data_IF_012019112081
#
_entry.id   IF_012019112081
#
_cell.length_a   1.000
_cell.length_b   1.000
_cell.length_c   1.000
_cell.angle_alpha   90.00
_cell.angle_beta   90.00
_cell.angle_gamma   90.00
#
_symmetry.space_group_name_H-M   'P 1'
#
loop_
_entity.id
_entity.type
_entity.pdbx_description
1 polymer ?
#
# COMPACT_ATOMS: atom_id res chain seq x y z
N UNK A 1 5.33 -5.84 6.22
CA UNK A 1 4.70 -7.34 6.48
C UNK A 1 4.84 -8.33 5.31
N UNK A 2 4.61 -9.55 6.06
CA UNK A 2 4.84 -10.63 5.07
C UNK A 2 3.75 -10.99 4.20
N UNK A 3 2.80 -10.18 4.41
CA UNK A 3 1.48 -10.77 3.18
C UNK A 3 1.59 -9.92 1.82
N UNK A 4 2.78 -9.17 1.99
CA UNK A 4 2.79 -7.94 0.66
C UNK A 4 4.07 -8.58 0.13
N UNK A 5 3.91 -7.60 -1.08
CA UNK A 5 5.40 -7.93 -2.04
C UNK A 5 6.83 -7.20 -1.39
N UNK A 6 6.60 -6.61 -0.88
CA UNK A 6 8.46 -6.00 -0.32
C UNK A 6 8.65 -7.50 0.55
N UNK A 7 8.43 -8.44 1.21
CA UNK A 7 9.33 -9.01 2.06
C UNK A 7 9.46 -10.19 1.17
N UNK A 8 9.04 -11.00 0.39
CA UNK A 8 9.23 -11.72 -0.56
C UNK A 8 10.67 -11.35 -1.73
N UNK A 9 10.10 -10.08 -2.48
CA UNK A 9 11.41 -9.65 -3.08
C UNK A 9 12.57 -9.27 -2.86
N UNK A 10 12.74 -9.04 -1.13
CA UNK A 10 13.56 -8.63 0.07
C UNK A 10 14.53 -9.52 -0.37
N UNK A 11 13.55 -10.72 0.41
CA UNK A 11 14.79 -12.09 0.65
C UNK A 11 15.30 -12.82 -0.80
N UNK A 12 14.94 -12.09 -2.14
CA UNK A 12 15.23 -12.97 -3.12
C UNK A 12 16.46 -11.78 -3.62
N UNK A 13 16.38 -10.27 -3.17
CA UNK A 13 17.27 -9.87 -3.58
C UNK A 13 18.24 -9.90 -2.95
N UNK A 14 18.27 -9.96 -1.30
CA UNK A 14 19.21 -10.37 -0.07
C UNK A 14 19.54 -11.43 -1.28
N UNK A 15 19.27 -12.62 -1.34
CA UNK A 15 19.89 -14.10 -1.75
C UNK A 15 21.12 -14.30 -3.12
N UNK A 16 20.31 -12.88 -3.95
CA UNK A 16 21.15 -12.40 -5.18
C UNK A 16 22.61 -11.93 -4.72
N UNK A 17 22.25 -10.77 -3.79
CA UNK A 17 23.55 -9.49 -3.48
C UNK A 17 24.28 -10.67 -2.30
N UNK A 18 24.36 -11.59 -1.65
CA UNK A 18 24.71 -12.26 -0.76
C UNK A 18 25.52 -13.27 -1.72
N UNK A 19 24.73 -13.98 -2.94
CA UNK A 19 25.48 -14.85 -3.48
C UNK A 19 27.17 -14.18 -4.54
N UNK A 20 26.23 -13.05 -4.95
CA UNK A 20 26.72 -12.28 -6.20
C UNK A 20 27.45 -11.23 -6.28
N UNK A 21 27.59 -11.02 -5.27
CA UNK A 21 28.91 -9.83 -4.23
C UNK A 21 29.57 -10.41 -3.56
N UNK A 22 31.10 -10.39 -4.29
CA UNK A 22 32.33 -10.64 -3.24
C UNK A 22 32.12 -10.02 -1.91
N UNK A 23 32.21 -10.47 -0.79
CA UNK A 23 32.27 -9.69 0.88
C UNK A 23 30.80 -9.17 1.12
N UNK A 24 29.69 -9.07 0.32
CA UNK A 24 28.72 -9.03 1.39
C UNK A 24 27.54 -10.20 1.04
N UNK A 25 26.92 -9.98 2.73
CA UNK A 25 25.75 -10.77 3.31
C UNK A 25 24.81 -9.86 3.20
N UNK A 26 23.68 -10.08 3.06
CA UNK A 26 22.53 -9.22 3.05
C UNK A 26 21.35 -9.93 3.09
N UNK A 27 20.64 -9.90 4.05
CA UNK A 27 19.12 -10.54 5.03
C UNK A 27 17.77 -9.68 4.96
N UNK A 28 16.71 -10.05 5.09
CA UNK A 28 15.80 -9.29 4.31
C UNK A 28 15.02 -9.17 6.00
N UNK A 29 14.39 -8.12 5.93
CA UNK A 29 13.73 -7.44 7.24
C UNK A 29 12.35 -7.49 7.54
N UNK A 30 11.93 -7.96 7.86
CA UNK A 30 10.42 -7.64 8.40
C UNK A 30 10.14 -6.53 8.78
N UNK A 31 9.56 -5.45 8.26
CA UNK A 31 8.90 -3.67 9.05
C UNK A 31 7.44 -3.36 8.78
N UNK A 32 6.86 -2.64 8.71
CA UNK A 32 5.42 -1.98 8.42
C UNK A 32 5.45 -2.04 7.03
N UNK A 33 6.48 -1.44 6.60
CA UNK A 33 6.53 -0.83 4.93
C UNK A 33 7.44 0.59 5.23
N UNK A 34 7.21 1.38 3.51
CA UNK A 34 8.12 2.24 3.39
C UNK A 34 8.26 3.25 4.63
N UNK A 35 7.63 3.80 5.33
CA UNK A 35 7.69 4.84 6.45
C UNK A 35 9.14 4.01 7.08
N UNK A 36 8.54 2.80 8.01
CA UNK A 36 9.53 1.96 8.95
C UNK A 36 11.16 2.03 7.60
N UNK A 37 10.67 1.44 6.55
CA UNK A 37 11.92 1.48 5.92
C UNK A 37 13.10 2.61 5.69
N UNK A 38 12.27 3.79 5.39
CA UNK A 38 12.86 5.22 5.49
C UNK A 38 13.30 5.51 6.54
N UNK A 39 12.83 5.25 7.90
CA UNK A 39 13.22 5.67 8.83
C UNK A 39 14.59 4.67 9.62
N UNK A 40 14.66 3.54 9.07
CA UNK A 40 15.67 2.83 9.27
C UNK A 40 16.81 3.06 8.00
N UNK A 41 16.90 3.59 7.27
CA UNK A 41 17.80 4.18 5.98
C UNK A 41 18.38 5.72 6.67
N UNK A 42 17.50 6.68 7.69
CA UNK A 42 17.67 7.92 8.42
C UNK A 42 18.61 7.40 9.59
N UNK A 43 18.69 6.47 9.63
CA UNK A 43 19.65 5.60 10.69
C UNK A 43 21.62 5.99 10.57
N UNK A 44 21.12 6.19 9.38
CA UNK A 44 22.68 6.11 8.86
C UNK A 44 23.78 4.68 8.18
N UNK A 45 22.88 3.53 8.99
CA UNK A 45 22.76 2.00 8.91
C UNK A 45 23.07 1.57 7.35
N UNK A 46 23.89 1.17 6.93
CA UNK A 46 23.81 0.49 5.61
C UNK A 46 22.66 -0.46 4.96
N UNK A 47 21.75 0.11 5.26
CA UNK A 47 19.71 -0.48 4.55
C UNK A 47 20.03 -0.14 2.85
N UNK A 48 18.90 -0.67 2.43
CA UNK A 48 18.45 -0.48 1.16
C UNK A 48 17.25 -1.09 1.41
N UNK A 49 16.39 -0.17 0.87
CA UNK A 49 14.91 -0.24 1.20
C UNK A 49 13.66 -0.04 -0.28
N UNK A 50 12.44 -0.88 -0.24
CA UNK A 50 11.56 -0.86 -0.87
C UNK A 50 10.56 0.75 -0.40
N UNK A 51 10.35 1.37 -1.24
CA UNK A 51 9.35 2.31 -0.76
C UNK A 51 8.43 3.12 -1.89
N UNK A 52 7.40 3.75 -1.39
CA UNK A 52 6.77 3.75 -2.32
C UNK A 52 7.36 5.58 -2.67
N UNK A 53 6.76 5.96 -3.95
CA UNK A 53 7.77 7.42 -4.14
C UNK A 53 6.85 8.69 -3.74
N UNK A 54 6.18 8.50 -3.37
CA UNK A 54 5.32 9.56 -2.20
C UNK A 54 5.95 9.72 -0.45
N UNK A 55 6.45 8.55 -0.04
CA UNK A 55 6.34 8.62 1.28
C UNK A 55 7.77 8.96 1.07
N UNK A 56 9.02 8.55 0.28
CA UNK A 56 10.06 9.06 0.08
C UNK A 56 10.16 10.33 0.08
N UNK A 57 9.83 11.08 -0.95
CA UNK A 57 9.46 12.50 -1.05
C UNK A 57 9.05 13.04 0.19
N UNK A 58 8.13 12.63 1.10
CA UNK A 58 7.88 12.78 2.18
C UNK A 58 8.83 12.95 3.31
N UNK A 59 9.98 11.97 3.43
CA UNK A 59 10.84 11.74 3.92
C UNK A 59 12.08 12.94 3.48
N UNK A 60 12.19 13.03 2.20
CA UNK A 60 13.28 13.74 2.15
C UNK A 60 13.20 15.36 2.34
N UNK A 61 11.30 15.74 2.02
CA UNK A 61 11.25 17.37 2.93
C UNK A 61 10.85 17.37 4.27
N UNK A 62 11.14 16.16 5.22
CA UNK A 62 10.33 16.44 6.60
C UNK A 62 9.10 16.61 6.39
N UNK A 63 7.86 15.93 5.85
CA UNK A 63 6.73 15.45 5.87
C UNK A 63 6.09 15.06 5.94
N UNK A 64 4.64 14.86 6.74
CA UNK A 64 3.50 13.98 6.55
C UNK A 64 4.30 13.15 8.25
N UNK A 65 4.41 11.71 7.95
CA UNK A 65 5.26 11.21 9.09
C UNK A 65 7.02 11.35 9.58
N UNK A 66 7.44 12.13 8.80
CA UNK A 66 8.31 12.53 8.80
C UNK A 66 9.12 13.78 9.09
N UNK A 67 7.64 14.52 9.69
CA UNK A 67 7.75 16.35 10.42
C UNK A 67 8.98 16.86 11.10
N UNK A 68 9.46 17.30 10.92
CA UNK A 68 10.50 17.84 11.40
C UNK A 68 12.12 17.24 11.24
N UNK A 69 12.01 16.25 10.71
CA UNK A 69 12.55 15.13 10.49
C UNK A 69 13.15 14.70 8.85
N UNK A 70 14.14 15.16 7.97
CA UNK A 70 14.30 14.79 6.73
C UNK A 70 15.18 13.84 7.00
N UNK A 71 15.35 12.81 5.71
CA UNK A 71 15.88 11.60 5.57
C UNK A 71 16.67 11.62 4.30
N UNK A 72 17.76 11.88 4.53
CA UNK A 72 18.80 12.35 3.77
C UNK A 72 18.99 10.56 2.48
N UNK A 73 18.33 10.09 1.40
CA UNK A 73 18.33 8.98 1.02
C UNK A 73 18.82 9.24 -1.12
N UNK A 74 18.85 8.02 -1.39
CA UNK A 74 19.01 7.64 -2.93
C UNK A 74 18.58 6.71 -3.47
N UNK A 75 17.60 7.29 -4.72
CA UNK A 75 16.78 6.47 -5.65
C UNK A 75 18.05 5.62 -6.59
N UNK A 76 17.49 4.47 -6.27
CA UNK A 76 18.73 3.12 -6.91
C UNK A 76 18.18 2.75 -8.15
N UNK A 77 16.73 2.60 -8.02
CA UNK A 77 15.78 1.62 -8.83
C UNK A 77 14.34 1.96 -9.02
N UNK A 78 14.04 2.42 -10.23
CA UNK A 78 12.41 2.13 -9.81
C UNK A 78 12.22 0.85 -10.61
N UNK A 79 10.85 0.27 -9.43
CA UNK A 79 10.62 -0.88 -9.80
C UNK A 79 9.18 -1.27 -10.37
N UNK A 80 8.37 -0.94 -10.48
CA UNK A 80 6.81 -0.96 -10.88
C UNK A 80 5.72 -0.42 -10.14
N UNK A 81 4.65 0.35 -10.55
CA UNK A 81 3.38 0.97 -10.48
C UNK A 81 3.06 -0.09 -9.52
N UNK A 82 3.00 0.92 -7.89
CA UNK A 82 2.30 0.13 -6.69
C UNK A 82 0.70 0.67 -7.00
N UNK A 83 0.06 -0.28 -7.32
CA UNK A 83 -1.77 0.02 -7.57
C UNK A 83 -2.11 -0.24 -6.17
N UNK A 84 -3.31 0.92 -5.84
CA UNK A 84 -4.22 0.97 -4.51
C UNK A 84 -5.25 0.03 -5.25
N UNK A 85 -5.43 -1.08 -4.05
CA UNK A 85 -6.61 -1.41 -3.72
C UNK A 85 -7.48 -1.11 -2.81
N UNK A 86 -8.55 -0.57 -3.10
CA UNK A 86 -10.26 -0.60 -2.14
C UNK A 86 -10.75 -1.60 -2.20
N UNK A 87 -10.84 -2.56 -0.93
CA UNK A 87 -11.50 -4.38 -1.59
C UNK A 87 -12.47 -4.05 -0.18
N UNK A 88 -13.38 -4.69 -0.27
CA UNK A 88 -14.87 -5.14 -0.31
C UNK A 88 -15.31 -6.31 -0.62
N UNK A 89 -16.33 -6.80 0.13
CA UNK A 89 -17.15 -8.13 -0.85
C UNK A 89 -18.89 -7.28 -0.47
N UNK A 90 -19.24 -8.66 -1.71
CA UNK A 90 -20.98 -8.28 -2.22
C UNK A 90 -21.45 -7.85 -1.20
N UNK A 91 -21.14 -8.93 -0.18
CA UNK A 91 -22.17 -8.49 1.38
C UNK A 91 -22.03 -7.45 1.74
N UNK A 92 -21.16 -6.32 1.35
CA UNK A 92 -20.92 -5.70 2.31
C UNK A 92 -21.96 -4.22 1.77
N UNK A 93 -23.06 -4.50 0.23
CA UNK A 93 -22.91 -3.29 -0.02
C UNK A 93 -22.34 -2.12 -0.55
N UNK A 94 -21.20 -1.85 -0.18
CA UNK A 94 -20.67 -0.92 -0.77
C UNK A 94 -20.05 -0.87 -1.57
N UNK A 95 -20.14 0.17 -2.58
CA UNK A 95 -20.04 -0.25 -4.46
C UNK A 95 -19.25 1.13 -4.27
N UNK A 96 -19.14 2.40 -3.77
CA UNK A 96 -18.26 3.70 -4.00
C UNK A 96 -17.32 3.55 -2.67
N UNK A 97 -16.25 4.80 -2.67
CA UNK A 97 -15.46 5.92 -1.58
C UNK A 97 -16.74 6.26 -0.72
N UNK A 98 -18.06 6.89 -0.43
CA UNK A 98 -19.02 7.26 0.12
C UNK A 98 -19.63 6.14 0.87
N UNK A 99 -19.98 5.29 0.39
CA UNK A 99 -20.02 4.24 1.31
C UNK A 99 -19.08 3.59 2.18
N UNK A 100 -17.93 4.12 2.50
CA UNK A 100 -17.12 3.79 3.49
C UNK A 100 -17.87 4.52 4.93
N UNK A 101 -18.26 5.81 5.00
CA UNK A 101 -18.83 6.21 5.99
C UNK A 101 -19.80 5.42 6.64
N UNK A 102 -19.11 5.40 8.45
CA UNK A 102 -19.56 4.55 9.20
C UNK A 102 -19.47 2.83 9.36
N UNK A 103 -18.32 2.71 8.38
CA UNK A 103 -18.27 1.17 8.04
C UNK A 103 -16.71 0.75 8.80
N UNK A 104 -16.27 -0.38 9.29
CA UNK A 104 -15.60 -1.08 9.66
C UNK A 104 -13.99 -0.79 8.38
N UNK A 105 -13.45 -0.41 8.44
CA UNK A 105 -12.06 0.24 7.50
C UNK A 105 -10.85 -0.06 7.35
N UNK A 106 -9.99 -1.38 7.51
CA UNK A 106 -8.73 -1.23 7.65
C UNK A 106 -7.50 0.24 6.82
N UNK A 107 -6.85 0.71 7.17
CA UNK A 107 -6.23 1.78 6.40
C UNK A 107 -4.80 1.38 5.78
N UNK A 108 -4.30 0.01 6.13
CA UNK A 108 -3.35 -0.05 5.99
C UNK A 108 -2.46 -0.15 7.65
N UNK A 109 -1.28 -0.72 7.81
CA UNK A 109 -0.12 -0.99 9.00
C UNK A 109 0.21 -0.06 9.37
N UNK A 110 0.14 0.63 10.37
CA UNK A 110 1.83 1.33 11.03
C UNK A 110 2.63 1.41 10.59
N UNK A 111 3.53 2.28 10.10
CA UNK A 111 4.47 2.24 9.54
C UNK A 111 4.83 2.10 7.78
N UNK A 112 3.08 2.12 7.53
CA UNK A 112 3.41 1.84 5.95
C UNK A 112 3.19 3.09 5.02
N UNK A 113 3.42 2.98 3.84
CA UNK A 113 2.90 3.87 2.87
C UNK A 113 1.27 3.45 2.28
N UNK A 114 1.17 2.62 2.30
CA UNK A 114 -0.27 2.08 2.09
C UNK A 114 -1.46 3.39 3.25
N UNK A 115 -1.05 2.83 4.46
CA UNK A 115 -1.86 3.82 5.58
C UNK A 115 -1.79 5.68 4.88
N UNK A 116 -0.53 6.14 4.41
CA UNK A 116 -0.10 7.38 3.86
C UNK A 116 -1.27 7.55 2.85
N UNK A 117 -1.41 6.82 1.61
CA UNK A 117 -1.63 6.87 0.66
C UNK A 117 -3.26 7.22 0.91
N UNK A 118 -4.12 5.47 1.68
CA UNK A 118 -5.07 5.74 2.19
C UNK A 118 -5.59 7.33 3.02
N UNK A 119 -5.12 7.69 3.53
CA UNK A 119 -5.51 9.06 4.37
C UNK A 119 -5.50 10.25 3.14
N UNK A 120 -5.01 10.14 1.98
CA UNK A 120 -4.98 10.94 1.32
C UNK A 120 -6.15 11.16 0.30
N UNK A 121 -6.39 9.50 -0.15
CA UNK A 121 -7.67 9.31 -1.26
C UNK A 121 -9.06 9.08 -0.31
N UNK A 122 -8.85 9.19 0.67
CA UNK A 122 -10.03 9.52 1.65
C UNK A 122 -10.64 11.06 1.75
N UNK A 123 -9.29 11.86 2.31
CA UNK A 123 -9.01 13.07 2.38
C UNK A 123 -9.79 13.76 0.71
N UNK A 124 -9.11 13.33 -0.17
CA UNK A 124 -9.38 13.51 -1.72
C UNK A 124 -11.08 13.39 -2.57
N UNK A 125 -11.35 12.03 -1.37
CA UNK A 125 -12.84 11.96 -1.54
C UNK A 125 -13.80 12.76 -0.27
N UNK A 126 -13.29 13.92 0.06
CA UNK A 126 -14.24 14.33 1.13
C UNK A 126 -14.75 14.15 2.61
N UNK A 127 -13.93 13.08 2.73
CA UNK A 127 -13.76 11.93 3.70
C UNK A 127 -13.52 12.41 5.32
N UNK A 128 -13.38 12.13 6.02
CA UNK A 128 -12.51 12.07 7.20
C UNK A 128 -12.18 10.61 7.93
N UNK A 129 -10.96 10.29 7.66
CA UNK A 129 -10.16 9.16 8.19
C UNK A 129 -11.00 8.65 9.72
N UNK A 130 -11.08 9.31 10.59
CA UNK A 130 -11.17 9.56 11.87
C UNK A 130 -12.83 9.52 12.72
N UNK A 131 -13.38 10.60 11.65
CA UNK A 131 -14.59 10.59 12.20
C UNK A 131 -16.23 9.67 11.28
N UNK A 132 -15.80 9.82 9.86
CA UNK A 132 -16.81 8.95 9.00
C UNK A 132 -16.01 7.37 8.76
N UNK A 133 -15.70 7.00 9.38
CA UNK A 133 -15.15 5.51 9.63
C UNK A 133 -15.03 5.24 11.03
N UNK A 134 -14.86 3.44 11.29
CA UNK A 134 -14.67 2.85 12.33
C UNK A 134 -13.11 2.63 12.32
N UNK A 135 -12.14 3.44 12.31
CA UNK A 135 -10.58 2.66 11.50
C UNK A 135 -9.88 1.57 12.15
N UNK A 136 -9.56 1.05 11.45
CA UNK A 136 -8.40 0.06 11.56
C UNK A 136 -6.74 0.09 11.14
N UNK A 137 -5.98 -0.54 11.80
CA UNK A 137 -4.97 -0.18 11.50
C UNK A 137 -3.85 -1.51 11.22
N UNK A 138 -4.65 -2.62 9.88
CA UNK A 138 -4.09 -3.76 10.16
C UNK A 138 -3.13 -4.18 8.35
N UNK A 139 -2.22 -4.95 8.80
CA UNK A 139 -1.78 -5.19 7.44
C UNK A 139 -2.41 -5.78 6.68
N UNK A 140 -1.59 -6.56 5.10
CA UNK A 140 -2.90 -6.94 4.30
C UNK A 140 -3.35 -8.18 4.76
N UNK A 141 -2.36 -8.86 4.81
CA UNK A 141 -2.60 -10.27 5.10
C UNK A 141 -3.91 -10.44 6.74
N UNK A 142 -3.66 -9.59 7.61
CA UNK A 142 -4.53 -9.10 9.16
C UNK A 142 -5.57 -8.79 8.11
N UNK A 143 -5.87 -7.77 7.55
CA UNK A 143 -6.79 -7.49 6.39
C UNK A 143 -7.92 -8.39 6.11
N UNK A 144 -7.00 -9.27 5.22
CA UNK A 144 -8.12 -9.93 4.83
C UNK A 144 -8.53 -11.15 5.72
N UNK A 145 -7.62 -11.71 6.90
CA UNK A 145 -8.07 -12.31 7.83
C UNK A 145 -9.33 -11.71 8.58
N UNK A 146 -9.40 -10.74 8.79
CA UNK A 146 -10.57 -9.67 9.41
C UNK A 146 -11.68 -9.71 8.53
N UNK A 147 -11.36 -9.57 7.15
CA UNK A 147 -12.44 -9.97 6.23
C UNK A 147 -13.38 -10.97 5.94
N UNK A 148 -12.02 -12.17 6.61
CA UNK A 148 -13.18 -13.44 6.61
C UNK A 148 -13.86 -13.77 7.84
N UNK A 149 -13.32 -12.97 8.67
CA UNK A 149 -13.99 -13.05 9.82
C UNK A 149 -14.89 -11.85 9.80
N UNK A 150 -15.52 -11.57 8.85
CA UNK A 150 -16.78 -9.81 9.37
C UNK A 150 -15.91 -9.30 10.16
N UNK A 151 -14.71 -9.05 10.36
CA UNK A 151 -14.29 -7.78 11.72
C UNK A 151 -13.86 -6.77 11.25
N UNK A 152 -14.03 -6.73 9.72
CA UNK A 152 -13.72 -5.58 9.03
C UNK A 152 -14.67 -5.34 7.66
N UNK A 153 -15.29 -4.10 7.14
CA UNK A 153 -15.98 -4.23 6.06
C UNK A 153 -15.38 -3.93 4.92
N UNK A 154 -14.07 -3.33 5.26
CA UNK A 154 -13.29 -3.07 4.03
C UNK A 154 -11.86 -2.97 4.09
N UNK A 155 -11.11 -2.56 3.36
CA UNK A 155 -9.35 -2.83 3.55
C UNK A 155 -8.41 -1.90 2.27
N UNK A 156 -7.69 -0.79 2.73
CA UNK A 156 -7.07 -0.42 1.70
C UNK A 156 -5.36 -0.89 1.29
N UNK A 157 -5.11 -1.40 0.53
CA UNK A 157 -4.04 -2.17 0.31
C UNK A 157 -3.24 -1.17 -1.26
N UNK A 158 -2.05 -0.86 -0.73
CA UNK A 158 -0.77 -0.52 -2.09
C UNK A 158 0.23 -1.38 -2.20
N UNK A 159 0.12 -2.36 -3.55
CA UNK A 159 1.12 -2.76 -3.87
C UNK A 159 1.00 -3.46 -5.49
N UNK A 160 2.10 -4.17 -5.65
CA UNK A 160 2.21 -4.97 -6.90
C UNK A 160 1.17 -5.76 -7.49
N UNK A 161 0.90 -6.32 -8.85
CA UNK A 161 0.14 -7.04 -9.00
C UNK A 161 0.58 -8.95 -9.59
N UNK A 162 0.16 -10.05 -8.95
CA UNK A 162 -1.01 -9.77 -7.95
C UNK A 162 -0.82 -9.87 -6.86
N UNK A 163 -1.42 -9.42 -5.46
CA UNK A 163 -1.10 -9.72 -4.26
C UNK A 163 -1.26 -10.60 -3.45
N UNK A 164 -0.77 -11.58 -2.93
CA UNK A 164 -1.17 -12.94 -2.66
C UNK A 164 -2.28 -13.23 -1.56
N UNK A 165 -2.47 -11.89 -0.31
CA UNK A 165 -3.09 -12.01 0.64
C UNK A 165 -4.76 -11.74 -0.19
N UNK A 166 -4.59 -10.64 -1.77
CA UNK A 166 -5.83 -10.34 -2.05
C UNK A 166 -6.71 -11.63 -3.18
N UNK A 167 -5.11 -12.63 -3.17
CA UNK A 167 -5.62 -13.85 -4.12
C UNK A 167 -5.97 -14.64 -3.04
N UNK A 168 -5.37 -14.69 -1.84
CA UNK A 168 -5.98 -15.79 -0.85
C UNK A 168 -7.95 -14.78 -0.81
N UNK A 169 -8.36 -13.89 -0.14
CA UNK A 169 -9.58 -13.71 -0.24
C UNK A 169 -10.25 -13.66 -1.38
N UNK A 170 -10.34 -13.46 -2.56
CA UNK A 170 -11.01 -13.95 -3.63
C UNK A 170 -10.94 -15.11 -3.97
N UNK A 171 -10.50 -16.38 -3.44
CA UNK A 171 -10.52 -17.68 -3.88
C UNK A 171 -11.13 -18.35 -2.49
N UNK A 172 -11.86 -17.38 -1.34
CA UNK A 172 -12.17 -17.81 -0.29
C UNK A 172 -13.86 -18.40 -0.31
N UNK A 173 -14.06 -19.42 -0.23
CA UNK A 173 -15.44 -19.87 -0.71
C UNK A 173 -17.19 -19.19 0.26
N UNK A 174 -17.29 -18.75 -1.07
CA UNK A 174 -18.51 -18.19 -0.72
C UNK A 174 -18.23 -16.46 -0.56
N UNK A 175 -17.20 -15.96 -0.38
CA UNK A 175 -16.78 -14.44 -0.97
C UNK A 175 -16.62 -14.39 -2.06
N UNK A 176 -17.46 -13.32 -2.56
CA UNK A 176 -17.00 -12.15 -3.85
C UNK A 176 -16.58 -11.21 -3.62
N UNK A 177 -15.37 -10.93 -4.16
CA UNK A 177 -14.70 -10.02 -3.75
C UNK A 177 -15.35 -8.60 -4.57
N UNK A 178 -15.06 -7.26 -4.19
CA UNK A 178 -15.67 -5.99 -4.93
C UNK A 178 -14.37 -5.25 -5.10
N UNK A 179 -14.13 -4.62 -5.79
CA UNK A 179 -13.38 -3.48 -5.69
C UNK A 179 -13.33 -2.29 -6.18
N UNK A 180 -13.09 -0.67 -5.46
CA UNK A 180 -13.89 0.59 -5.25
C UNK A 180 -13.08 1.45 -6.43
N UNK A 181 -13.60 1.46 -7.34
CA UNK A 181 -13.13 2.65 -8.07
C UNK A 181 -12.66 3.95 -7.38
N UNK A 182 -11.60 4.73 -7.90
CA UNK A 182 -11.06 5.75 -7.10
C UNK A 182 -10.07 6.68 -8.03
N UNK A 183 -10.03 6.32 -9.13
CA UNK A 183 -9.14 6.97 -10.24
C UNK A 183 -9.57 8.70 -10.19
N UNK A 184 -10.09 9.10 -10.24
CA UNK A 184 -10.99 9.73 -10.44
C UNK A 184 -10.23 11.20 -9.04
N UNK A 185 -9.71 10.49 -7.77
CA UNK A 185 -9.60 11.30 -6.55
C UNK A 185 -7.62 11.62 -7.23
N UNK A 186 -7.11 11.41 -8.28
CA UNK A 186 -5.55 11.71 -8.23
C UNK A 186 -5.06 13.17 -8.44
N UNK A 187 -6.46 14.16 -9.00
CA UNK A 187 -5.89 15.17 -9.31
C UNK A 187 -6.21 16.08 -8.03
N UNK A 188 -6.69 15.56 -7.43
CA UNK A 188 -6.80 16.70 -6.26
C UNK A 188 -5.85 15.96 -4.96
N UNK A 189 -4.86 14.94 -5.02
CA UNK A 189 -4.30 14.24 -4.59
C UNK A 189 -3.02 15.11 -5.18
N UNK A 190 -2.75 14.85 -6.65
CA UNK A 190 -1.54 15.48 -7.15
C UNK A 190 -1.61 17.35 -6.48
N UNK A 191 -2.40 17.94 -6.90
CA UNK A 191 -2.73 19.23 -6.22
C UNK A 191 -1.92 19.69 -4.92
N UNK A 192 -2.02 18.91 -4.00
CA UNK A 192 -1.85 18.65 -2.46
C UNK A 192 -0.47 18.54 -2.19
N UNK A 193 -0.21 16.94 -3.09
CA UNK A 193 0.78 16.63 -2.19
C UNK A 193 2.40 15.82 -3.51
N UNK A 194 1.59 16.62 -4.77
CA UNK A 194 2.82 16.74 -6.07
C UNK A 194 1.97 15.94 -6.71
N UNK A 195 3.06 15.94 -8.07
CA UNK A 195 2.69 15.11 -9.22
C UNK A 195 3.60 13.72 -8.78
N UNK A 196 2.77 12.87 -8.65
CA UNK A 196 3.67 11.63 -7.72
C UNK A 196 2.59 9.93 -7.90
N UNK A 197 1.17 10.68 -8.55
CA UNK A 197 0.38 9.96 -8.26
C UNK A 197 -0.37 10.08 -9.71
N UNK A 198 -0.46 8.26 -10.66
CA UNK A 198 -1.42 8.48 -11.71
C UNK A 198 -2.42 7.36 -11.85
N UNK A 199 -3.14 7.78 -12.86
CA UNK A 199 -4.54 6.84 -13.14
C UNK A 199 -3.58 5.78 -13.49
N UNK A 200 -4.33 4.40 -12.78
CA UNK A 200 -4.34 3.37 -13.45
C UNK A 200 -5.15 2.31 -13.32
N UNK A 201 -4.85 0.57 -14.24
CA UNK A 201 -5.98 -0.34 -13.76
C UNK A 201 -5.50 -1.20 -13.21
N UNK A 202 -6.40 -2.04 -12.42
CA UNK A 202 -6.52 -3.59 -11.82
C UNK A 202 -7.18 -4.57 -12.70
N UNK A 203 -6.71 -4.89 -13.53
CA UNK A 203 -7.66 -5.45 -15.07
C UNK A 203 -8.40 -6.70 -14.08
N UNK A 204 -9.76 -6.80 -14.29
CA UNK A 204 -10.61 -8.28 -13.79
C UNK A 204 -9.79 -9.66 -13.92
N UNK A 205 -9.19 -9.65 -14.85
CA UNK A 205 -8.12 -11.25 -14.65
C UNK A 205 -7.16 -11.01 -13.59
N UNK A 206 -7.18 -10.16 -12.69
CA UNK A 206 -6.60 -10.42 -11.90
C UNK A 206 -6.54 -10.97 -10.68
N UNK A 207 -7.88 -10.91 -10.08
CA UNK A 207 -8.20 -11.98 -9.26
C UNK A 207 -9.43 -12.00 -9.17
N UNK A 208 -10.09 -13.57 -8.88
CA UNK A 208 -11.25 -14.19 -9.16
C UNK A 208 -12.13 -13.46 -8.29
N UNK A 209 -13.30 -13.04 -9.18
CA UNK A 209 -15.19 -12.79 -8.81
C UNK A 209 -14.41 -11.11 -8.97
N UNK A 210 -13.56 -10.79 -9.61
CA UNK A 210 -14.01 -9.55 -10.02
C UNK A 210 -14.57 -9.35 -11.56
N UNK A 211 -15.87 -8.45 -11.54
CA UNK A 211 -16.42 -8.55 -12.82
C UNK A 211 -16.12 -7.63 -14.18
N UNK A 212 -15.62 -6.74 -13.73
CA UNK A 212 -15.04 -5.52 -14.28
C UNK A 212 -13.44 -5.17 -13.86
N UNK A 213 -12.75 -4.65 -14.90
CA UNK A 213 -11.55 -3.32 -14.72
C UNK A 213 -11.82 -3.14 -13.58
N UNK A 214 -10.71 -2.52 -12.57
CA UNK A 214 -10.76 -1.38 -11.25
C UNK A 214 -9.75 0.02 -11.76
N UNK A 215 -10.47 0.99 -12.02
CA UNK A 215 -10.10 1.93 -12.13
C UNK A 215 -9.21 2.35 -10.74
N UNK A 216 -7.86 3.05 -10.86
CA UNK A 216 -7.21 3.13 -9.36
C UNK A 216 -6.25 4.21 -9.85
N UNK A 217 -5.51 4.62 -8.28
CA UNK A 217 -4.39 5.26 -8.62
C UNK A 217 -3.33 4.25 -8.49
N UNK A 218 -2.38 4.86 -8.56
CA UNK A 218 -0.96 3.92 -8.60
C UNK A 218 0.20 5.19 -7.91
N UNK A 219 1.05 4.58 -7.56
CA UNK A 219 2.14 5.68 -7.31
C UNK A 219 4.00 4.71 -7.54
N UNK A 220 4.66 5.31 -8.10
CA UNK A 220 6.07 4.68 -8.41
C UNK A 220 6.58 3.74 -6.98
N UNK A 221 6.77 2.39 -7.24
CA UNK A 221 7.71 1.55 -6.14
C UNK A 221 9.27 1.98 -6.60
N UNK A 222 9.93 2.25 -5.41
CA UNK A 222 11.23 2.42 -5.72
C UNK A 222 11.90 1.29 -5.29
N UNK A 223 13.41 1.20 -5.01
CA UNK A 223 14.45 1.49 -4.30
C UNK A 223 15.27 2.10 -3.75
N UNK A 224 15.55 2.32 -2.70
CA UNK A 224 16.18 3.66 -2.08
C UNK A 224 17.44 3.08 -1.00
N UNK A 225 18.42 4.13 -0.89
CA UNK A 225 19.34 3.54 -0.04
C UNK A 225 19.96 4.93 1.11
#
# INVERSE_FOLDING_TARGET
GTGGVYYPMGGGLAAVLSKKVPGMSATAEVTGGSVDNLNLIGTGKPYVGFSMADAAKDAQTGQGKFSGKKVDLSTLLVLYPNRMHIVTTEATGIKNLQDLKGKRVSTGSPGSATEVMAFRVIEAAGLDKDKDMKRERLGVAESVNAMKDRKIDAFFWVGGLPTAAATDLANTPGTKIVMIDHSKEVDAMNKKYGNLYFKDVIPKATYKGMDKDNNVISVANILVT
#
